data_IF_053255120774
#
_entry.id   IF_053255120774
#
_cell.length_a   1.000
_cell.length_b   1.000
_cell.length_c   1.000
_cell.angle_alpha   90.00
_cell.angle_beta   90.00
_cell.angle_gamma   90.00
#
_symmetry.space_group_name_H-M   'P 1'
#
loop_
_entity.id
_entity.type
_entity.pdbx_description
1 polymer ?
#
# COMPACT_ATOMS: atom_id res chain seq x y z
N UNK A 1 -12.83 18.08 -11.75
CA UNK A 1 -12.54 16.60 -11.16
C UNK A 1 -11.99 15.88 -11.89
N UNK A 2 -10.84 15.42 -10.83
CA UNK A 2 -10.33 13.87 -11.30
C UNK A 2 -10.97 12.60 -10.44
N UNK A 3 -11.60 12.37 -11.39
CA UNK A 3 -11.94 10.64 -11.12
C UNK A 3 -10.97 9.93 -11.02
N UNK A 4 -10.17 9.54 -9.89
CA UNK A 4 -9.84 8.50 -9.37
C UNK A 4 -10.52 7.38 -9.71
N UNK A 5 -10.37 7.00 -11.03
CA UNK A 5 -10.54 5.38 -10.86
C UNK A 5 -9.91 5.00 -10.07
N UNK A 6 -10.46 4.68 -8.72
CA UNK A 6 -9.46 3.43 -7.90
C UNK A 6 -9.57 2.47 -8.49
N UNK A 7 -9.16 1.82 -9.60
CA UNK A 7 -9.45 0.54 -9.85
C UNK A 7 -8.15 -0.30 -9.01
N UNK A 8 -8.58 -1.07 -7.98
CA UNK A 8 -7.72 -1.76 -6.99
C UNK A 8 -7.50 -1.19 -6.04
N UNK A 9 -7.44 -1.31 -4.86
CA UNK A 9 -7.47 -0.73 -3.33
C UNK A 9 -5.86 -1.00 -3.42
N UNK A 10 -5.50 -1.65 -3.98
CA UNK A 10 -3.55 -2.08 -4.07
C UNK A 10 -3.06 -0.57 -4.69
N UNK A 11 -3.56 -0.28 -5.42
CA UNK A 11 -2.93 0.71 -6.35
C UNK A 11 -2.87 2.18 -6.14
N UNK A 12 -3.72 2.18 -5.31
CA UNK A 12 -4.29 3.25 -4.50
C UNK A 12 -3.25 3.66 -3.44
N UNK A 13 -3.02 2.59 -2.69
CA UNK A 13 -2.56 2.79 -1.73
C UNK A 13 -0.39 3.02 -2.37
N UNK A 14 -0.54 2.64 -3.99
CA UNK A 14 0.85 2.33 -3.68
C UNK A 14 1.03 3.73 -4.46
N UNK A 15 0.11 4.78 -5.49
CA UNK A 15 -0.16 5.96 -5.28
C UNK A 15 0.67 6.94 -4.04
N UNK A 16 -0.29 6.48 -3.18
CA UNK A 16 -0.03 7.03 -2.14
C UNK A 16 1.21 7.22 -1.12
N UNK A 17 1.64 5.68 -1.38
CA UNK A 17 2.84 5.76 -0.74
C UNK A 17 4.30 6.74 -1.36
N UNK A 18 4.05 6.73 -3.04
CA UNK A 18 4.54 7.04 -3.78
C UNK A 18 4.84 8.80 -3.82
N UNK A 19 3.23 9.27 -3.55
CA UNK A 19 3.41 10.55 -3.25
C UNK A 19 3.78 11.31 -1.96
N UNK A 20 3.89 10.10 -0.99
CA UNK A 20 3.98 10.51 0.48
C UNK A 20 4.95 9.64 1.23
N UNK A 21 6.18 10.07 0.88
CA UNK A 21 7.61 9.03 1.06
C UNK A 21 7.66 9.00 2.21
N UNK A 22 6.99 9.44 3.32
CA UNK A 22 7.50 9.81 4.92
C UNK A 22 6.32 8.68 5.62
N UNK A 23 5.54 7.82 4.36
CA UNK A 23 5.01 6.77 5.10
C UNK A 23 5.88 5.23 4.55
N UNK A 24 7.28 5.20 5.55
CA UNK A 24 7.89 4.79 5.36
C UNK A 24 8.79 3.67 6.84
N UNK A 25 7.63 3.85 8.30
CA UNK A 25 8.02 3.39 9.56
C UNK A 25 6.26 2.79 9.52
N UNK A 26 6.73 1.60 10.82
CA UNK A 26 5.22 1.05 10.63
C UNK A 26 4.39 2.42 10.92
N UNK A 27 4.87 2.84 12.12
CA UNK A 27 3.75 4.24 12.82
C UNK A 27 3.30 4.90 12.14
N UNK A 28 4.05 5.41 11.12
CA UNK A 28 3.50 6.19 9.84
C UNK A 28 2.38 5.22 9.25
N UNK A 29 2.39 4.20 9.10
CA UNK A 29 1.41 3.29 8.43
C UNK A 29 0.10 2.48 8.81
N UNK A 30 0.35 2.59 10.68
CA UNK A 30 -0.68 2.52 11.67
C UNK A 30 -1.14 3.98 11.79
N UNK A 31 -0.62 5.26 11.83
CA UNK A 31 -1.83 5.93 11.65
C UNK A 31 -2.04 6.90 10.18
N UNK A 32 -2.15 5.46 9.45
CA UNK A 32 -3.39 5.81 7.63
C UNK A 32 -4.38 5.02 8.55
N UNK A 33 -4.81 4.27 9.82
CA UNK A 33 -5.25 3.58 9.74
C UNK A 33 -6.35 2.72 8.64
N UNK A 34 -5.53 1.87 8.11
CA UNK A 34 -6.28 0.84 7.18
C UNK A 34 -7.40 0.10 8.23
N UNK A 35 -8.58 0.05 7.53
CA UNK A 35 -9.39 -0.98 8.29
C UNK A 35 -8.60 -2.41 8.19
N UNK A 36 -8.87 -2.72 9.61
CA UNK A 36 -8.33 -4.42 9.74
C UNK A 36 -8.80 -5.60 8.96
N UNK A 37 -10.19 -5.42 8.19
CA UNK A 37 -11.26 -5.82 7.88
C UNK A 37 -10.97 -5.29 6.22
N UNK A 38 -10.39 -4.41 5.65
CA UNK A 38 -9.80 -3.87 4.31
C UNK A 38 -8.91 -4.21 3.77
N UNK A 39 -7.86 -4.28 5.08
CA UNK A 39 -6.80 -5.33 5.07
C UNK A 39 -7.22 -6.56 4.80
N UNK A 40 -7.41 -7.58 4.82
CA UNK A 40 -7.72 -8.70 4.97
C UNK A 40 -8.75 -9.77 4.36
N UNK A 41 -9.55 -8.66 3.47
CA UNK A 41 -10.93 -9.08 2.98
C UNK A 41 -10.73 -8.11 1.38
N UNK A 42 -9.72 -6.76 1.49
CA UNK A 42 -10.11 -6.02 0.08
C UNK A 42 -8.83 -6.15 -0.31
N UNK A 43 -7.80 -6.37 0.02
CA UNK A 43 -6.37 -6.09 -0.13
C UNK A 43 -5.78 -7.50 -0.66
N UNK A 44 -5.60 -7.79 -1.74
CA UNK A 44 -4.99 -9.11 -2.13
C UNK A 44 -3.37 -8.52 -2.07
N UNK A 45 -2.69 -9.23 -1.22
CA UNK A 45 -1.32 -9.18 -1.01
C UNK A 45 -0.19 -9.39 -2.71
N UNK A 46 -0.90 -10.88 -3.03
CA UNK A 46 -0.33 -10.82 -4.28
C UNK A 46 -0.61 -10.03 -5.48
N UNK A 47 -1.55 -9.21 -5.60
CA UNK A 47 -1.93 -8.16 -6.66
C UNK A 47 -0.88 -6.72 -6.16
N UNK A 48 -0.87 -6.73 -4.67
CA UNK A 48 0.01 -5.40 -4.42
C UNK A 48 1.61 -5.43 -4.52
N UNK A 49 2.03 -6.98 -4.43
CA UNK A 49 3.67 -7.60 -4.85
C UNK A 49 3.52 -7.27 -6.51
N UNK A 50 2.41 -7.65 -7.16
CA UNK A 50 2.69 -7.26 -8.68
C UNK A 50 2.95 -5.81 -9.03
N UNK A 51 2.03 -5.32 -8.67
CA UNK A 51 1.74 -3.60 -9.11
C UNK A 51 3.41 -2.95 -8.26
N UNK A 52 4.07 -3.83 -6.89
CA UNK A 52 5.16 -3.05 -6.83
C UNK A 52 5.68 -3.32 -7.71
N UNK A 53 6.04 -4.57 -8.11
CA UNK A 53 7.19 -5.22 -8.88
C UNK A 53 7.02 -4.66 -10.42
N UNK A 54 5.58 -4.36 -10.90
CA UNK A 54 5.79 -3.31 -12.07
C UNK A 54 6.14 -1.74 -11.91
N UNK A 55 5.73 -1.14 -10.46
CA UNK A 55 6.55 -0.12 -10.53
C UNK A 55 8.54 -0.01 -10.31
N UNK A 56 8.86 -1.17 -9.91
CA UNK A 56 9.97 -1.53 -10.27
C UNK A 56 10.99 -0.58 -9.01
N UNK A 57 10.92 -0.08 -8.06
CA UNK A 57 11.18 0.97 -7.22
C UNK A 57 11.59 -0.17 -5.85
N UNK A 58 13.04 -0.23 -5.73
CA UNK A 58 13.41 -0.91 -4.20
C UNK A 58 13.03 0.05 -2.82
N UNK A 59 12.75 1.64 -3.24
CA UNK A 59 12.01 1.95 -1.66
C UNK A 59 10.94 1.90 -1.66
N UNK A 60 10.18 1.85 -2.52
CA UNK A 60 8.54 1.20 -2.59
C UNK A 60 8.04 -0.11 -1.96
N UNK A 61 9.16 -1.01 -2.50
CA UNK A 61 8.95 -2.33 -2.13
C UNK A 61 9.34 -2.44 -0.77
N UNK A 62 10.46 -1.63 -0.12
CA UNK A 62 10.42 -2.04 1.17
C UNK A 62 9.56 -1.66 2.65
N UNK A 63 8.85 -0.62 1.73
CA UNK A 63 7.50 0.46 2.22
C UNK A 63 5.95 -0.64 2.21
N UNK A 64 6.09 -1.29 1.01
CA UNK A 64 5.27 -2.18 1.08
C UNK A 64 5.36 -3.53 1.73
N UNK A 65 6.34 -3.73 1.79
CA UNK A 65 6.83 -4.91 2.32
C UNK A 65 7.03 -5.02 4.20
N UNK A 66 6.84 -3.62 4.93
CA UNK A 66 6.93 -2.85 6.09
C UNK A 66 4.80 -2.58 6.26
N UNK A 67 4.24 -2.34 5.21
CA UNK A 67 3.05 -2.49 5.30
C UNK A 67 1.98 -3.62 5.59
N UNK A 68 3.03 -4.72 4.23
CA UNK A 68 2.12 -6.04 4.62
C UNK A 68 2.45 -6.63 6.28
N UNK A 69 3.56 -6.59 6.66
CA UNK A 69 4.31 -6.66 8.14
C UNK A 69 3.13 -5.69 8.86
N UNK A 70 2.80 -4.68 9.04
CA UNK A 70 2.03 -3.97 10.16
C UNK A 70 1.05 -4.54 10.32
N UNK A 71 0.16 -4.72 9.23
CA UNK A 71 -1.10 -5.33 8.99
C UNK A 71 -1.58 -6.72 9.06
N UNK A 72 -0.43 -7.46 9.71
CA UNK A 72 0.14 -8.72 9.27
C UNK A 72 -1.02 -9.31 8.00
N UNK A 73 -0.77 -9.35 7.11
CA UNK A 73 -1.01 -9.69 5.55
C UNK A 73 -0.26 -10.99 5.16
#
# INVERSE_FOLDING_TARGET
GRTLQLACPEKALIDLLYLYPFYNTRQALEDLRLDEDFSQSDLDQSKLEEYTLRFNNKALDKRIQLLITTYNL
#
